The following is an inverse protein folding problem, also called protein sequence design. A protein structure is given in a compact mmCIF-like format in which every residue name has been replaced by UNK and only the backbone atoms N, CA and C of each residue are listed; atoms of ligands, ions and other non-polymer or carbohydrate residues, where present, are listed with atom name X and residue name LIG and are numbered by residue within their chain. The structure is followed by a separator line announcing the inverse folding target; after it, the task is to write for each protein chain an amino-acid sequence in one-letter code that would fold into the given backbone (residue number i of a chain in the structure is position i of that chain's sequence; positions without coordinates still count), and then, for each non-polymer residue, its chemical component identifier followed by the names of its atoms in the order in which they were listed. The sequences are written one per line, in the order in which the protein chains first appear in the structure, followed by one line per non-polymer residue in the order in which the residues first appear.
data_IF_782510601232
#
_entry.id   IF_782510601232
#
_cell.length_a   1.000
_cell.length_b   1.000
_cell.length_c   1.000
_cell.angle_alpha   90.00
_cell.angle_beta   90.00
_cell.angle_gamma   90.00
#
_symmetry.space_group_name_H-M   'P 1'
#
loop_
_entity.id
_entity.type
_entity.pdbx_description
1 polymer ?
#
# COMPACT_ATOMS: atom_id res chain seq x y z
N UNK A 1 11.96 -0.28 -6.42
CA UNK A 1 11.76 0.61 -5.89
C UNK A 1 11.08 0.02 -4.44
N UNK A 2 10.93 1.18 -3.78
CA UNK A 2 10.62 0.39 -1.90
C UNK A 2 9.16 0.59 -2.06
N UNK A 3 8.38 -0.10 -0.99
CA UNK A 3 7.02 -0.23 -0.55
C UNK A 3 6.39 0.98 -0.61
N UNK A 4 7.20 2.22 -0.16
CA UNK A 4 6.46 3.51 0.55
C UNK A 4 6.33 3.99 -1.17
N UNK A 5 7.18 3.98 -2.33
CA UNK A 5 6.97 4.50 -3.30
C UNK A 5 6.48 3.92 -4.21
N UNK A 6 6.22 2.64 -4.12
CA UNK A 6 5.29 2.30 -4.61
C UNK A 6 3.39 1.93 -4.32
N UNK A 7 3.82 2.05 -3.22
CA UNK A 7 2.15 2.96 -2.58
C UNK A 7 2.12 4.44 -3.46
N UNK A 8 2.87 5.26 -3.09
CA UNK A 8 2.75 6.70 -3.78
C UNK A 8 2.20 6.84 -5.35
N UNK A 9 3.06 5.22 -5.97
CA UNK A 9 2.48 5.29 -7.37
C UNK A 9 1.18 4.84 -7.31
N UNK A 10 0.61 4.15 -6.42
CA UNK A 10 -0.67 3.45 -6.43
C UNK A 10 -2.01 4.43 -6.15
N UNK A 11 -1.52 5.56 -5.15
CA UNK A 11 -2.49 6.22 -4.71
C UNK A 11 -2.82 7.49 -5.91
N UNK A 12 -1.59 7.36 -6.88
CA UNK A 12 -1.23 8.67 -8.14
C UNK A 12 -2.25 7.99 -8.86
N UNK A 13 -2.55 6.57 -9.03
CA UNK A 13 -3.27 6.01 -9.77
C UNK A 13 -4.59 6.48 -10.47
N UNK A 14 -5.31 5.94 -11.55
CA UNK A 14 -6.84 6.05 -12.18
C UNK A 14 -7.87 4.80 -11.11
N UNK A 15 -7.05 4.55 -11.18
CA UNK A 15 -7.94 3.10 -10.41
C UNK A 15 -8.32 3.22 -9.08
N UNK A 16 -7.03 3.56 -8.30
CA UNK A 16 -6.98 3.65 -6.87
C UNK A 16 -8.29 5.12 -6.61
N UNK A 17 -7.95 5.95 -7.05
CA UNK A 17 -8.89 6.74 -7.49
C UNK A 17 -10.21 6.72 -7.87
N UNK A 18 -10.79 5.81 -8.45
CA UNK A 18 -12.28 5.18 -9.00
C UNK A 18 -12.53 4.60 -7.27
N UNK A 19 -11.28 3.66 -6.85
CA UNK A 19 -11.93 2.80 -6.05
C UNK A 19 -12.27 3.61 -5.35
N UNK A 20 -11.32 4.62 -4.28
CA UNK A 20 -11.89 5.80 -3.49
C UNK A 20 -12.68 6.58 -3.38
N UNK A 21 -13.51 6.86 -4.72
CA UNK A 21 -15.00 7.31 -4.44
C UNK A 21 -15.92 6.52 -4.65
N UNK A 22 -15.64 5.51 -3.99
CA UNK A 22 -16.92 4.59 -4.12
C UNK A 22 -17.52 5.00 -2.40
N UNK A 23 -18.85 5.04 -2.63
CA UNK A 23 -19.20 5.32 -0.82
C UNK A 23 -19.59 3.70 -0.43
N UNK A 24 -19.05 2.99 -0.43
CA UNK A 24 -18.93 1.54 0.49
C UNK A 24 -17.76 1.32 1.24
N UNK A 25 -17.95 0.23 1.69
CA UNK A 25 -16.51 -0.21 3.08
C UNK A 25 -15.50 0.10 1.95
N UNK A 26 -15.53 -0.05 0.81
CA UNK A 26 -14.19 -0.95 -0.07
C UNK A 26 -13.42 0.56 -0.33
N UNK A 27 -14.31 1.84 -0.69
CA UNK A 27 -14.02 3.36 -0.67
C UNK A 27 -13.13 3.96 0.12
N UNK A 28 -14.07 3.57 1.46
CA UNK A 28 -13.77 4.19 2.80
C UNK A 28 -12.35 3.13 3.19
N UNK A 29 -12.07 2.26 3.29
CA UNK A 29 -10.73 1.74 2.71
C UNK A 29 -9.86 2.46 2.28
N UNK A 30 -9.50 2.40 1.38
CA UNK A 30 -9.03 2.74 0.56
C UNK A 30 -8.43 4.79 0.78
N UNK A 31 -9.62 5.07 1.02
CA UNK A 31 -9.64 6.80 1.72
C UNK A 31 -8.69 6.83 3.43
N UNK A 32 -8.49 5.71 3.66
CA UNK A 32 -8.46 5.53 5.76
C UNK A 32 -6.70 5.40 4.97
N UNK A 33 -6.02 4.06 3.74
CA UNK A 33 -5.17 3.88 3.93
C UNK A 33 -4.20 5.33 3.08
N UNK A 34 -5.01 6.17 2.25
CA UNK A 34 -3.99 7.42 1.90
C UNK A 34 -4.19 8.09 2.99
N UNK A 35 -5.11 7.86 3.79
CA UNK A 35 -5.06 9.79 5.08
C UNK A 35 -4.04 9.06 5.73
N UNK A 36 -4.02 8.04 6.19
CA UNK A 36 -2.74 6.68 7.18
C UNK A 36 -1.20 7.23 6.80
N UNK A 37 -1.36 7.14 5.44
CA UNK A 37 0.03 7.21 4.44
C UNK A 37 0.25 8.82 4.48
N UNK A 38 -0.22 9.88 4.31
CA UNK A 38 -0.27 10.94 4.31
C UNK A 38 0.67 11.58 5.63
N UNK A 39 -0.12 11.24 6.63
CA UNK A 39 0.40 11.11 7.87
C UNK A 39 1.49 10.50 9.15
N UNK A 40 2.08 9.36 8.03
CA UNK A 40 3.20 8.86 8.41
C UNK A 40 2.45 7.58 9.27
N UNK A 41 0.98 7.40 8.99
CA UNK A 41 1.11 6.40 10.24
C UNK A 41 0.29 5.01 9.80
N UNK A 42 0.14 4.93 8.34
CA UNK A 42 0.20 3.24 7.76
C UNK A 42 1.49 2.68 7.97
N UNK A 43 1.22 1.49 8.47
CA UNK A 43 1.97 0.44 8.38
C UNK A 43 2.88 -0.21 7.27
N UNK A 44 3.91 -0.75 7.30
CA UNK A 44 4.67 -1.41 6.33
C UNK A 44 3.35 -2.50 5.54
N UNK A 45 3.15 -3.12 6.96
CA UNK A 45 2.12 -4.61 6.89
C UNK A 45 1.07 -4.28 5.36
N UNK A 46 0.51 -3.28 6.63
CA UNK A 46 -0.73 -2.38 5.45
C UNK A 46 -0.27 -2.04 3.76
N UNK A 47 0.59 -1.71 3.82
CA UNK A 47 1.38 -1.42 2.13
C UNK A 47 1.15 -2.84 1.68
N UNK A 48 2.08 -3.68 2.15
CA UNK A 48 2.61 -4.60 1.44
C UNK A 48 0.45 -5.46 0.82
N UNK A 49 -0.29 -5.18 2.23
CA UNK A 49 -1.51 -5.99 1.68
C UNK A 49 -2.39 -5.43 0.88
N UNK A 50 -2.33 -3.77 0.88
CA UNK A 50 -2.47 -3.16 -0.60
C UNK A 50 -2.31 -2.79 -2.08
N UNK A 51 -0.99 -3.52 -1.81
CA UNK A 51 -0.22 -3.38 -3.15
C UNK A 51 -0.79 -4.84 -3.42
N UNK A 52 -0.87 -5.80 -3.26
CA UNK A 52 -0.77 -7.12 -3.16
C UNK A 52 -2.45 -7.28 -3.82
N UNK A 53 -3.67 -6.48 -3.19
CA UNK A 53 -4.71 -6.31 -3.27
C UNK A 53 -5.20 -5.57 -4.89
N UNK A 54 -3.71 -4.90 -5.49
CA UNK A 54 -3.67 -4.57 -6.88
C UNK A 54 -3.03 -4.77 -7.46
N UNK A 55 -2.10 -6.01 -7.39
CA UNK A 55 -1.91 -6.98 -8.60
C UNK A 55 -0.45 -6.11 -8.57
N UNK A 56 0.56 -6.01 -7.37
CA UNK A 56 1.17 -5.60 -7.47
C UNK A 56 2.40 -6.61 -6.54
N UNK A 57 3.20 -7.30 -7.38
CA UNK A 57 4.01 -8.16 -6.76
C UNK A 57 5.51 -7.41 -5.62
N UNK A 58 5.17 -8.44 -4.31
CA UNK A 58 6.61 -8.21 -3.59
C UNK A 58 7.04 -8.98 -2.68
N UNK A 59 8.42 -8.66 -2.99
CA UNK A 59 9.32 -9.87 -2.76
C UNK A 59 9.76 -9.09 -1.64
N UNK A 60 10.23 -10.70 -0.45
CA UNK A 60 10.46 -9.82 0.34
C UNK A 60 12.01 -10.77 0.54
N UNK A 61 13.06 -9.91 0.43
CA UNK A 61 14.68 -10.46 0.56
C UNK A 61 14.95 -10.48 2.72
N UNK A 62 15.02 -11.85 3.02
CA UNK A 62 15.11 -12.32 3.67
C UNK A 62 16.64 -12.03 4.14
N UNK A 63 16.97 -11.26 5.05
CA UNK A 63 18.40 -10.96 5.74
C UNK A 63 18.88 -11.90 6.25
N UNK A 64 19.86 -13.52 5.28
CA UNK A 64 20.18 -14.16 6.19
C UNK A 64 21.11 -13.69 7.08
N UNK A 65 20.96 -13.67 8.12
CA UNK A 65 22.20 -13.45 9.62
C UNK A 65 23.43 -14.57 9.43
N UNK A 66 24.44 -14.17 8.72
CA UNK A 66 25.68 -15.23 8.95
C UNK A 66 26.08 -15.11 10.29
N UNK A 67 25.57 -16.83 10.69
CA UNK A 67 26.38 -16.91 12.15
C UNK A 67 27.34 -16.78 12.14
N UNK A 68 28.19 -15.76 13.06
CA UNK A 68 29.60 -15.78 13.26
C UNK A 68 29.93 -16.36 14.24
#
# INVERSE_FOLDING_TARGET
MTIFEAFEELIQSKEFKVIAKKRDSIGGKYRLYQSRYNRNELKPGAIVEILIANGYEVTANKAVKKKS
#
